data_IF_768188094503
#
_entry.id   IF_768188094503
#
_cell.length_a   1.000
_cell.length_b   1.000
_cell.length_c   1.000
_cell.angle_alpha   90.00
_cell.angle_beta   90.00
_cell.angle_gamma   90.00
#
_symmetry.space_group_name_H-M   'P 1'
#
loop_
_entity.id
_entity.type
_entity.pdbx_description
1 polymer ?
#
# COMPACT_ATOMS: atom_id res chain seq x y z
N UNK A 1 0.78 -6.92 -12.87
CA UNK A 1 1.83 -6.48 -11.89
C UNK A 1 1.13 -6.16 -10.90
N UNK A 2 1.22 -6.27 -10.07
CA UNK A 2 0.60 -5.61 -8.49
C UNK A 2 1.55 -4.49 -7.84
N UNK A 3 0.25 -3.20 -7.25
CA UNK A 3 1.46 -2.48 -6.41
C UNK A 3 0.63 -2.23 -5.12
N UNK A 4 1.59 -2.17 -4.08
CA UNK A 4 0.93 -2.64 -2.82
C UNK A 4 0.87 -0.75 -2.41
N UNK A 5 -0.47 -0.77 -1.70
CA UNK A 5 -0.82 -0.02 -1.01
C UNK A 5 -1.30 0.06 0.42
N UNK A 6 -0.74 0.63 1.76
CA UNK A 6 -1.23 0.81 2.58
C UNK A 6 -1.82 2.20 3.15
N UNK A 7 -3.13 1.94 4.00
CA UNK A 7 -3.83 3.40 4.31
C UNK A 7 -3.53 2.94 5.94
N UNK A 8 -2.68 4.23 6.48
CA UNK A 8 -3.34 4.06 7.70
C UNK A 8 -4.04 5.39 8.36
N UNK A 9 -4.95 5.01 9.60
CA UNK A 9 -6.06 6.25 9.92
C UNK A 9 -6.09 6.24 11.16
N UNK A 10 -5.55 7.51 12.12
CA UNK A 10 -5.66 7.84 12.91
C UNK A 10 -6.24 8.63 13.61
N UNK A 11 -6.85 9.30 14.92
CA UNK A 11 -6.87 10.83 15.39
C UNK A 11 -6.07 11.43 15.49
N UNK A 12 -4.49 11.11 15.25
CA UNK A 12 -3.42 11.94 15.85
C UNK A 12 -3.15 12.36 13.90
N UNK A 13 -3.62 11.96 12.78
CA UNK A 13 -3.19 12.83 11.51
C UNK A 13 -4.10 13.53 11.29
N UNK A 14 -3.73 14.70 10.83
CA UNK A 14 -4.55 16.17 10.54
C UNK A 14 -5.68 15.50 9.41
N UNK A 15 -5.66 14.31 8.53
CA UNK A 15 -6.44 14.39 7.42
C UNK A 15 -7.32 13.38 8.04
N UNK A 16 -6.66 12.81 9.46
CA UNK A 16 -7.62 11.18 9.34
C UNK A 16 -6.64 10.02 9.10
N UNK A 17 -6.55 10.28 7.76
CA UNK A 17 -5.97 9.35 6.96
C UNK A 17 -4.41 9.21 6.35
N UNK A 18 -3.51 8.23 6.18
CA UNK A 18 -2.39 8.69 5.46
C UNK A 18 -2.12 7.29 4.69
N UNK A 19 -1.96 8.07 3.16
CA UNK A 19 -1.89 6.44 2.44
C UNK A 19 -0.46 6.54 1.68
N UNK A 20 0.22 5.39 2.20
CA UNK A 20 1.54 4.86 1.19
C UNK A 20 1.40 4.02 0.21
N UNK A 21 2.17 4.42 -0.52
CA UNK A 21 2.30 3.40 -1.94
C UNK A 21 4.04 3.10 -1.99
N UNK A 22 4.07 1.21 -2.04
CA UNK A 22 5.45 1.25 -2.16
C UNK A 22 5.79 1.78 -3.30
N UNK A 23 7.07 2.01 -3.38
CA UNK A 23 8.06 2.43 -4.23
C UNK A 23 8.90 1.72 -5.18
N UNK A 24 9.09 0.41 -4.43
CA UNK A 24 9.81 -0.54 -4.67
C UNK A 24 9.50 -1.83 -5.79
N UNK A 25 7.55 -2.13 -5.86
CA UNK A 25 6.70 -2.55 -7.20
C UNK A 25 7.07 -2.03 -8.42
N UNK A 26 6.31 -2.58 -9.42
CA UNK A 26 5.50 -3.44 -9.03
C UNK A 26 6.31 -5.03 -8.85
N UNK A 27 4.90 -5.91 -8.54
CA UNK A 27 5.30 -7.51 -8.28
C UNK A 27 4.60 -7.80 -9.08
N UNK A 28 5.20 -8.98 -9.68
CA UNK A 28 4.61 -9.94 -10.73
C UNK A 28 3.22 -10.96 -9.86
N UNK A 29 3.20 -11.17 -8.42
CA UNK A 29 2.20 -11.80 -7.79
C UNK A 29 1.78 -11.34 -6.90
N UNK A 30 0.28 -11.44 -6.67
CA UNK A 30 -0.19 -11.10 -5.41
C UNK A 30 0.69 -11.21 -4.39
N UNK A 31 0.95 -12.60 -4.35
CA UNK A 31 1.24 -13.30 -3.34
C UNK A 31 3.21 -12.54 -2.46
N UNK A 32 3.78 -12.26 -3.61
CA UNK A 32 5.05 -10.86 -3.54
C UNK A 32 4.26 -9.87 -2.98
N UNK A 33 3.12 -9.30 -3.66
CA UNK A 33 2.90 -7.99 -3.48
C UNK A 33 2.05 -7.91 -1.71
N UNK A 34 1.85 -9.20 -1.67
CA UNK A 34 1.53 -9.29 0.14
C UNK A 34 2.57 -9.55 1.00
N UNK A 35 3.43 -9.83 0.73
CA UNK A 35 4.54 -10.11 0.99
C UNK A 35 5.19 -9.17 1.68
N UNK A 36 5.28 -7.74 0.30
CA UNK A 36 5.55 -6.69 0.99
C UNK A 36 4.86 -5.72 1.40
N UNK A 37 3.78 -5.81 1.75
CA UNK A 37 2.51 -5.43 2.83
C UNK A 37 3.48 -5.87 4.10
N UNK A 38 3.04 -6.76 4.32
CA UNK A 38 3.59 -7.44 5.67
C UNK A 38 4.92 -6.58 6.25
N UNK A 39 6.08 -6.21 5.18
CA UNK A 39 7.47 -6.04 5.88
C UNK A 39 6.77 -4.54 5.96
N UNK A 40 6.26 -4.09 5.00
CA UNK A 40 5.70 -2.58 5.05
C UNK A 40 5.44 -1.88 6.28
N UNK A 41 4.01 -3.11 6.73
CA UNK A 41 3.53 -2.43 8.14
C UNK A 41 4.15 -3.21 9.51
N UNK A 42 5.18 -4.15 9.47
CA UNK A 42 6.11 -4.72 10.28
C UNK A 42 6.84 -3.00 10.70
N UNK A 43 7.61 -2.49 9.18
CA UNK A 43 8.12 -0.97 9.66
C UNK A 43 7.49 -0.26 10.47
N UNK A 44 6.42 0.12 10.02
CA UNK A 44 5.35 1.32 10.15
C UNK A 44 5.06 1.37 11.86
N UNK A 45 4.57 -0.16 11.96
CA UNK A 45 4.08 0.34 13.03
C UNK A 45 4.54 0.88 14.32
N UNK A 46 5.90 0.73 14.71
CA UNK A 46 6.82 1.50 15.95
C UNK A 46 6.49 2.77 15.50
N UNK A 47 6.53 3.60 14.64
CA UNK A 47 6.29 4.92 14.27
C UNK A 47 4.87 5.35 13.84
N UNK A 48 3.79 4.83 13.90
CA UNK A 48 2.71 4.97 13.95
C UNK A 48 2.19 4.88 15.80
N UNK A 49 0.38 5.26 15.62
CA UNK A 49 0.09 6.06 16.98
C UNK A 49 -0.40 4.73 17.46
N UNK A 50 -0.80 3.99 18.47
CA UNK A 50 -0.95 2.84 18.83
C UNK A 50 -2.69 2.61 18.37
N UNK A 51 -3.11 3.93 18.27
CA UNK A 51 -4.50 3.70 17.81
C UNK A 51 -4.88 3.96 16.40
N UNK A 52 -3.97 3.52 15.43
CA UNK A 52 -3.81 3.54 14.12
C UNK A 52 -4.64 2.14 13.25
N UNK A 53 -5.44 2.32 12.35
CA UNK A 53 -6.04 1.12 12.12
C UNK A 53 -5.18 1.09 10.38
N UNK A 54 -5.25 0.08 10.26
CA UNK A 54 -4.15 0.12 9.18
C UNK A 54 -4.78 -1.02 8.29
N UNK A 55 -4.85 -0.98 7.14
CA UNK A 55 -5.72 -1.40 5.73
C UNK A 55 -4.76 -1.61 4.48
N UNK A 56 -4.91 -2.32 3.74
CA UNK A 56 -3.51 -2.21 2.61
C UNK A 56 -4.37 -3.09 1.38
N UNK A 57 -4.29 -2.53 0.37
CA UNK A 57 -4.34 -3.59 -0.94
C UNK A 57 -3.34 -3.69 -1.80
N UNK A 58 -3.55 -4.72 -2.86
CA UNK A 58 -2.87 -4.91 -3.55
C UNK A 58 -3.58 -4.61 -5.14
N UNK A 59 -3.29 -3.63 -5.91
CA UNK A 59 -3.64 -3.00 -6.97
C UNK A 59 -2.86 -4.05 -7.96
N UNK A 60 -3.91 -4.26 -8.96
CA UNK A 60 -3.39 -4.71 -10.13
C UNK A 60 -3.11 -3.98 -11.37
N UNK A 61 -1.85 -3.52 -11.74
CA UNK A 61 -1.07 -2.60 -12.55
C UNK A 61 -1.16 -2.87 -14.12
N UNK A 62 -2.43 -2.93 -14.96
CA UNK A 62 -2.19 -3.08 -16.46
C UNK A 62 -1.04 -1.96 -16.86
N UNK A 63 -0.49 -2.78 -17.40
CA UNK A 63 0.65 -2.44 -18.31
C UNK A 63 0.18 -1.86 -19.10
N UNK A 64 -1.05 -2.02 -20.02
CA UNK A 64 -1.51 -1.47 -20.94
C UNK A 64 -1.01 -0.05 -21.05
N UNK A 65 -0.23 -0.07 -22.21
CA UNK A 65 -0.07 1.30 -22.66
C UNK A 65 -1.74 2.89 -22.31
N UNK A 66 -1.83 3.95 -21.88
CA UNK A 66 -3.00 4.70 -21.37
C UNK A 66 -3.89 4.96 -23.10
N UNK A 67 -3.11 4.98 -23.97
CA UNK A 67 -3.82 5.39 -25.09
C UNK A 67 -4.83 4.13 -25.32
N UNK A 68 -4.18 3.23 -25.31
CA UNK A 68 -4.86 1.64 -25.74
C UNK A 68 -6.51 1.59 -25.35
N UNK A 69 -6.15 2.09 -24.89
CA UNK A 69 -7.49 1.36 -24.98
C UNK A 69 -8.14 1.27 -24.68
N UNK A 70 -7.69 1.71 -24.79
CA UNK A 70 -8.54 1.59 -24.73
C UNK A 70 -9.15 1.86 -24.47
#
# INVERSE_FOLDING_TARGET
>A
MFTAFIMICSAAFTDGCMELRDVRGPYETKVLCKERVDEMVHSIIPAIPSDSEIKWKCTHNSIKKPGVNT
#
